data_IF_808637843023
#
_entry.id   IF_808637843023
#
_cell.length_a   1.000
_cell.length_b   1.000
_cell.length_c   1.000
_cell.angle_alpha   90.00
_cell.angle_beta   90.00
_cell.angle_gamma   90.00
#
_symmetry.space_group_name_H-M   'P 1'
#
loop_
_entity.id
_entity.type
_entity.pdbx_description
1 polymer ?
#
# COMPACT_ATOMS: atom_id res chain seq x y z
N UNK A 1 13.95 -36.94 18.35
CA UNK A 1 12.74 -36.19 18.77
C UNK A 1 13.41 -34.91 18.29
N UNK A 2 13.11 -34.24 17.20
CA UNK A 2 13.48 -33.04 16.32
C UNK A 2 12.70 -32.25 17.20
N UNK A 3 13.10 -31.78 18.18
CA UNK A 3 12.15 -30.21 18.66
C UNK A 3 12.17 -29.05 17.19
N UNK A 4 11.12 -29.24 17.55
CA UNK A 4 10.27 -27.61 16.58
C UNK A 4 11.24 -26.41 17.49
N UNK A 5 11.80 -25.84 16.43
CA UNK A 5 12.00 -24.46 17.19
C UNK A 5 10.72 -23.68 17.71
N UNK A 6 11.01 -23.37 18.60
CA UNK A 6 9.42 -22.62 19.53
C UNK A 6 10.01 -21.19 19.40
N UNK A 7 9.86 -20.33 18.47
CA UNK A 7 10.30 -19.29 18.30
C UNK A 7 9.23 -18.46 19.37
N UNK A 8 9.89 -17.51 19.68
CA UNK A 8 9.70 -16.68 20.97
C UNK A 8 8.36 -15.65 20.70
N UNK A 9 7.57 -15.74 21.41
CA UNK A 9 6.55 -14.43 20.80
C UNK A 9 6.73 -12.80 20.45
N UNK A 10 7.95 -12.41 21.33
CA UNK A 10 8.83 -11.81 21.23
C UNK A 10 9.33 -11.77 19.71
N UNK A 11 10.07 -12.43 19.72
CA UNK A 11 10.89 -12.67 17.98
C UNK A 11 10.07 -12.65 16.70
N UNK A 12 8.79 -13.63 17.23
CA UNK A 12 7.74 -13.15 16.04
C UNK A 12 7.21 -12.25 15.87
N UNK A 13 6.83 -11.28 17.15
CA UNK A 13 5.97 -9.81 17.33
C UNK A 13 7.65 -8.99 16.31
N UNK A 14 8.82 -9.09 16.33
CA UNK A 14 9.73 -8.46 15.80
C UNK A 14 10.01 -9.17 14.10
N UNK A 15 9.70 -10.46 13.98
CA UNK A 15 10.13 -10.68 12.81
C UNK A 15 8.75 -10.11 11.85
N UNK A 16 7.65 -10.16 12.40
CA UNK A 16 6.05 -9.29 11.98
C UNK A 16 6.58 -7.97 11.25
N UNK A 17 6.89 -7.40 12.59
CA UNK A 17 6.94 -5.96 12.47
C UNK A 17 8.05 -5.20 11.02
N UNK A 18 9.28 -5.86 10.98
CA UNK A 18 10.32 -6.20 9.88
C UNK A 18 9.69 -6.13 9.04
N UNK A 19 9.32 -7.29 8.75
CA UNK A 19 8.16 -7.76 7.09
C UNK A 19 7.47 -6.75 6.77
N UNK A 20 6.61 -6.25 7.96
CA UNK A 20 5.65 -5.52 7.68
C UNK A 20 6.05 -4.21 6.82
N UNK A 21 7.24 -3.76 7.91
CA UNK A 21 8.05 -2.41 6.63
C UNK A 21 8.72 -2.58 5.46
N UNK A 22 9.19 -3.66 5.34
CA UNK A 22 9.59 -4.70 3.99
C UNK A 22 8.31 -4.62 2.80
N UNK A 23 6.99 -4.73 3.40
CA UNK A 23 6.43 -5.46 2.40
C UNK A 23 5.89 -3.44 1.88
N UNK A 24 5.99 -2.66 2.92
CA UNK A 24 5.70 -1.25 2.88
C UNK A 24 6.23 -0.71 2.08
N UNK A 25 7.47 -0.96 2.08
CA UNK A 25 8.51 -0.32 0.99
C UNK A 25 8.59 -1.01 -0.08
N UNK A 26 8.51 -2.13 0.02
CA UNK A 26 7.99 -2.97 -1.74
C UNK A 26 6.70 -2.06 -2.41
N UNK A 27 5.84 -2.20 -1.68
CA UNK A 27 4.46 -1.43 -2.11
C UNK A 27 4.78 -0.23 -2.74
N UNK A 28 5.36 0.84 -2.17
CA UNK A 28 6.05 2.33 -2.60
C UNK A 28 6.88 2.08 -3.23
N UNK A 29 7.59 1.34 -3.86
CA UNK A 29 8.70 0.87 -5.05
C UNK A 29 7.62 0.87 -6.06
N UNK A 30 7.05 -0.62 -6.11
CA UNK A 30 6.10 -1.08 -7.09
C UNK A 30 5.04 -0.81 -7.89
N UNK A 31 4.12 -0.23 -6.56
CA UNK A 31 2.95 -0.15 -7.00
C UNK A 31 2.33 1.31 -6.78
N UNK A 32 3.17 2.31 -5.72
CA UNK A 32 2.35 3.52 -5.58
C UNK A 32 3.17 4.09 -6.84
N UNK A 33 3.64 4.36 -7.79
CA UNK A 33 3.96 4.72 -9.46
C UNK A 33 2.50 4.29 -10.45
N UNK A 34 1.91 3.37 -10.36
CA UNK A 34 0.82 2.99 -11.16
C UNK A 34 -0.33 3.49 -10.29
N UNK A 35 -0.13 4.22 -9.06
CA UNK A 35 -1.66 5.05 -8.97
C UNK A 35 -1.51 6.26 -9.47
N UNK A 36 -0.60 6.78 -9.60
CA UNK A 36 -0.36 7.88 -10.64
C UNK A 36 -0.45 7.71 -12.44
N UNK A 37 -1.00 6.20 -12.71
CA UNK A 37 -0.78 6.36 -14.06
C UNK A 37 -2.93 6.16 -14.56
N UNK A 38 -2.74 5.78 -15.88
CA UNK A 38 -3.97 5.74 -16.73
C UNK A 38 -4.68 4.54 -16.52
N UNK A 39 -3.54 3.42 -15.66
CA UNK A 39 -3.87 2.21 -15.58
C UNK A 39 -4.75 1.74 -14.26
N UNK A 40 -4.64 2.97 -13.26
CA UNK A 40 -5.63 3.19 -12.15
C UNK A 40 -6.68 3.07 -12.30
N UNK A 41 -7.47 3.52 -13.54
CA UNK A 41 -8.83 3.49 -13.93
C UNK A 41 -9.26 2.11 -13.88
N UNK A 42 -8.85 1.36 -14.20
CA UNK A 42 -9.12 0.10 -14.61
C UNK A 42 -8.57 -0.97 -13.03
N UNK A 43 -7.43 -0.71 -12.67
CA UNK A 43 -7.14 -1.90 -11.69
C UNK A 43 -7.61 -1.39 -10.11
N UNK A 44 -7.60 -0.34 -10.41
CA UNK A 44 -7.96 0.17 -8.94
C UNK A 44 -9.44 0.86 -8.71
N UNK A 45 -10.34 0.77 -9.56
CA UNK A 45 -11.46 1.79 -9.37
C UNK A 45 -11.45 2.97 -9.55
N UNK A 46 -10.67 3.50 -9.88
CA UNK A 46 -10.56 5.02 -10.01
C UNK A 46 -11.76 5.74 -10.48
N UNK A 47 -13.01 6.68 -9.68
CA UNK A 47 -13.74 7.07 -10.62
C UNK A 47 -13.38 8.07 -11.52
N UNK A 48 -14.09 7.84 -12.94
CA UNK A 48 -13.37 8.75 -13.86
C UNK A 48 -13.59 10.10 -13.33
N UNK A 49 -13.09 11.51 -13.29
CA UNK A 49 -13.74 12.81 -13.08
C UNK A 49 -15.10 13.32 -14.38
N UNK A 50 -15.38 14.34 -14.39
CA UNK A 50 -16.30 14.95 -15.11
C UNK A 50 -15.83 14.97 -16.64
N UNK A 51 -16.29 15.17 -17.87
CA UNK A 51 -15.91 15.40 -19.15
C UNK A 51 -14.94 16.62 -19.39
N UNK A 52 -15.65 17.92 -18.53
CA UNK A 52 -15.00 18.85 -18.50
C UNK A 52 -14.11 19.38 -18.01
N UNK A 53 -13.15 18.72 -16.53
CA UNK A 53 -13.05 18.58 -15.61
C UNK A 53 -11.57 17.42 -16.55
N UNK A 54 -11.69 16.51 -17.32
CA UNK A 54 -11.11 15.63 -18.37
C UNK A 54 -10.34 16.59 -19.20
N UNK A 55 -11.10 17.17 -20.29
CA UNK A 55 -10.44 17.72 -21.01
C UNK A 55 -9.78 19.47 -20.99
N UNK A 56 -10.22 20.03 -19.66
CA UNK A 56 -9.44 21.00 -19.27
C UNK A 56 -7.80 20.63 -18.79
N UNK A 57 -7.86 19.84 -18.04
CA UNK A 57 -7.03 18.91 -17.50
C UNK A 57 -6.02 17.99 -19.00
N UNK A 58 -6.19 17.60 -19.73
CA UNK A 58 -5.68 17.00 -21.37
C UNK A 58 -5.24 18.93 -21.23
N UNK A 59 -6.20 19.69 -21.80
CA UNK A 59 -5.17 20.93 -22.40
C UNK A 59 -4.24 21.48 -21.65
N UNK A 60 -4.46 21.60 -20.60
CA UNK A 60 -3.31 22.43 -19.47
C UNK A 60 -2.33 21.86 -19.26
N UNK A 61 -2.10 20.13 -19.34
CA UNK A 61 -1.22 19.34 -18.32
C UNK A 61 -1.07 17.70 -19.26
N UNK A 62 -1.68 18.16 -20.62
CA UNK A 62 -1.57 16.76 -21.70
C UNK A 62 -1.59 15.22 -21.11
N UNK A 63 -1.85 15.09 -19.99
CA UNK A 63 -2.92 13.71 -19.12
C UNK A 63 -3.65 13.83 -18.47
N UNK A 64 -4.58 12.80 -18.56
CA UNK A 64 -5.43 12.64 -17.84
C UNK A 64 -5.67 11.39 -16.64
N UNK A 65 -3.80 11.32 -16.04
CA UNK A 65 -3.91 10.59 -14.76
C UNK A 65 -5.12 10.36 -13.36
N UNK A 66 -5.48 9.96 -12.69
CA UNK A 66 -6.70 9.90 -12.08
C UNK A 66 -6.20 10.34 -10.64
N UNK A 67 -4.92 10.78 -10.17
CA UNK A 67 -4.76 11.39 -8.86
C UNK A 67 -3.47 12.30 -9.31
N UNK A 68 -3.41 12.42 -10.32
CA UNK A 68 -1.84 13.54 -10.82
C UNK A 68 -2.86 14.76 -11.39
N UNK A 69 -2.34 15.80 -10.78
CA UNK A 69 -2.71 17.68 -11.76
C UNK A 69 -1.90 18.33 -11.79
N UNK A 70 -1.38 18.36 -10.21
CA UNK A 70 -0.22 19.70 -10.60
C UNK A 70 1.45 18.55 -10.34
N UNK A 71 1.19 17.35 -10.24
CA UNK A 71 2.58 16.84 -9.80
C UNK A 71 2.61 16.65 -8.32
N UNK A 72 2.23 17.51 -7.54
CA UNK A 72 2.05 17.83 -5.86
C UNK A 72 1.81 16.42 -4.99
N UNK A 73 0.76 16.00 -5.78
CA UNK A 73 0.07 14.77 -4.66
C UNK A 73 1.27 13.60 -4.91
N UNK A 74 1.80 13.10 -6.32
CA UNK A 74 2.93 12.97 -6.46
C UNK A 74 4.06 12.65 -6.19
N UNK A 75 4.79 13.96 -5.95
CA UNK A 75 6.12 14.72 -5.35
C UNK A 75 5.83 14.45 -3.44
N UNK A 76 4.50 14.78 -2.73
CA UNK A 76 4.99 14.59 -1.59
C UNK A 76 4.12 12.95 -1.61
N UNK A 77 4.11 11.68 -2.10
CA UNK A 77 3.73 10.89 -2.08
C UNK A 77 5.24 10.24 -2.06
N UNK A 78 6.09 10.90 -2.51
CA UNK A 78 7.51 10.06 -2.66
C UNK A 78 8.12 10.21 -1.40
N UNK A 79 7.66 10.47 -0.04
CA UNK A 79 8.17 10.71 0.92
C UNK A 79 7.93 9.34 1.11
N UNK A 80 8.90 8.48 1.64
CA UNK A 80 8.92 6.77 1.82
C UNK A 80 9.05 6.67 3.54
N UNK A 81 7.47 7.21 4.15
CA UNK A 81 7.69 6.78 5.51
C UNK A 81 6.21 5.87 5.73
N UNK A 82 7.04 4.57 5.67
CA UNK A 82 6.52 3.49 6.22
C UNK A 82 6.79 2.90 7.79
N UNK A 83 5.62 2.37 8.58
CA UNK A 83 5.40 1.63 9.76
C UNK A 83 4.94 0.41 9.73
N UNK A 84 5.20 -0.38 10.74
CA UNK A 84 4.11 -1.47 10.69
C UNK A 84 4.16 -1.73 12.61
N UNK A 85 2.83 -1.97 12.85
CA UNK A 85 2.46 -2.59 14.08
C UNK A 85 1.98 -3.99 14.28
N UNK A 86 1.89 -4.91 15.39
CA UNK A 86 1.54 -6.10 15.49
C UNK A 86 0.38 -5.28 16.42
N UNK A 87 -0.89 -5.84 15.98
CA UNK A 87 -2.06 -5.57 17.05
C UNK A 87 -2.14 -6.67 18.07
N UNK A 88 -2.64 -6.77 19.21
CA UNK A 88 -2.63 -7.20 20.05
C UNK A 88 -3.51 -8.51 19.84
N UNK A 89 -4.36 -8.64 19.08
CA UNK A 89 -5.22 -9.67 18.69
C UNK A 89 -4.50 -10.64 17.40
N UNK A 90 -2.98 -10.56 17.30
CA UNK A 90 -2.59 -10.75 16.12
C UNK A 90 -2.00 -10.86 15.05
N UNK A 91 -2.92 -9.12 14.33
CA UNK A 91 -3.14 -8.53 13.20
C UNK A 91 -1.77 -7.89 12.93
N UNK A 92 -1.49 -7.97 11.53
CA UNK A 92 -0.38 -7.08 11.50
C UNK A 92 -0.83 -5.37 10.72
N UNK A 93 -0.78 -4.53 10.77
CA UNK A 93 -1.28 -2.92 10.87
C UNK A 93 0.19 -2.53 9.42
N UNK A 94 0.03 -2.34 8.70
CA UNK A 94 1.07 -1.38 8.10
C UNK A 94 0.53 -0.08 7.62
N UNK A 95 1.48 0.89 7.79
CA UNK A 95 0.61 2.07 7.10
C UNK A 95 1.91 2.80 6.87
N UNK A 96 1.26 3.63 5.80
CA UNK A 96 2.42 4.16 4.45
C UNK A 96 1.64 5.95 4.45
N UNK A 97 2.31 6.41 4.41
CA UNK A 97 1.91 7.75 4.64
C UNK A 97 1.48 8.22 3.10
N UNK A 98 0.28 8.23 2.91
CA UNK A 98 0.03 9.13 1.57
C UNK A 98 0.05 10.72 1.38
N UNK A 99 0.13 10.81 0.45
CA UNK A 99 -0.12 12.24 0.22
C UNK A 99 -1.53 13.07 0.79
N UNK A 100 -0.77 14.21 1.39
CA UNK A 100 -1.31 15.05 2.08
C UNK A 100 -2.70 16.12 1.16
N UNK A 101 -2.04 16.51 0.51
CA UNK A 101 -3.12 16.65 -0.72
C UNK A 101 -2.98 16.17 -2.00
N UNK A 102 -4.62 15.61 -1.76
CA UNK A 102 -5.55 15.08 -2.84
C UNK A 102 -5.78 16.38 -3.80
N UNK A 103 -5.72 16.67 -4.57
CA UNK A 103 -6.31 17.97 -5.81
C UNK A 103 -7.39 17.37 -6.06
N UNK A 104 -8.63 17.34 -5.37
CA UNK A 104 -10.46 17.23 -5.78
C UNK A 104 -10.78 18.10 -4.13
N UNK A 105 -10.99 19.42 -4.47
CA UNK A 105 -12.37 19.90 -3.28
C UNK A 105 -13.58 19.03 -3.98
N UNK A 106 -14.55 18.93 -3.33
CA UNK A 106 -15.87 18.36 -3.92
C UNK A 106 -16.55 19.43 -3.40
N UNK A 107 -17.04 20.48 -4.44
CA UNK A 107 -17.66 21.79 -4.48
C UNK A 107 -19.48 21.12 -5.20
N UNK A 108 -19.58 20.61 -4.72
CA UNK A 108 -21.16 20.60 -4.94
C UNK A 108 -22.40 20.86 -4.07
N UNK A 109 -22.68 21.40 -3.76
CA UNK A 109 -24.34 21.64 -2.97
C UNK A 109 -25.50 20.95 -3.83
N UNK A 110 -25.31 19.83 -3.48
CA UNK A 110 -26.41 19.37 -4.14
C UNK A 110 -26.01 17.77 -5.14
N UNK A 111 -26.69 16.88 -4.58
CA UNK A 111 -27.18 15.15 -4.90
C UNK A 111 -26.17 14.31 -5.50
N UNK A 112 -24.66 14.86 -5.66
CA UNK A 112 -23.53 14.15 -6.10
C UNK A 112 -22.55 13.40 -5.05
N UNK A 113 -22.21 12.95 -4.50
CA UNK A 113 -21.48 12.28 -3.40
C UNK A 113 -20.30 12.57 -4.03
N UNK A 114 -19.33 13.27 -3.47
CA UNK A 114 -17.67 13.29 -3.23
C UNK A 114 -17.02 12.05 -4.17
N UNK A 115 -16.37 12.59 -4.79
CA UNK A 115 -15.42 11.42 -4.90
C UNK A 115 -13.92 11.56 -4.25
N UNK A 116 -13.65 10.61 -3.39
CA UNK A 116 -12.65 10.42 -2.01
C UNK A 116 -11.57 10.34 -2.80
N UNK A 117 -10.87 10.85 -3.17
CA UNK A 117 -9.68 10.48 -3.84
C UNK A 117 -8.41 9.80 -2.85
N UNK A 118 -8.55 9.79 -1.38
CA UNK A 118 -7.77 8.96 -0.15
C UNK A 118 -8.19 7.66 -0.11
N UNK A 119 -9.63 7.30 -0.65
CA UNK A 119 -9.76 5.94 -0.79
C UNK A 119 -9.17 5.50 -1.88
N UNK A 120 -8.72 6.06 -3.20
CA UNK A 120 -8.90 5.66 -4.41
C UNK A 120 -7.27 5.19 -4.22
N UNK A 121 -6.20 6.11 -3.28
CA UNK A 121 -5.22 5.87 -3.05
C UNK A 121 -4.83 4.71 -2.40
N UNK A 122 -5.57 4.37 -1.78
CA UNK A 122 -5.68 2.82 -0.17
C UNK A 122 -6.03 2.00 -1.15
N UNK A 123 -6.71 1.99 -2.12
CA UNK A 123 -7.46 0.84 -2.81
C UNK A 123 -6.67 -0.27 -2.77
N UNK A 124 -6.67 -1.59 -2.39
CA UNK A 124 -5.63 -2.67 -3.25
C UNK A 124 -6.28 -3.49 -4.40
N UNK A 125 -5.39 -3.53 -5.48
CA UNK A 125 -6.07 -4.80 -6.25
C UNK A 125 -6.15 -6.18 -5.91
N UNK A 126 -6.57 -7.21 -6.15
CA UNK A 126 -6.49 -8.23 -5.90
C UNK A 126 -4.92 -8.74 -6.19
N UNK A 127 -4.85 -9.07 -7.09
CA UNK A 127 -3.43 -8.81 -8.21
C UNK A 127 -2.14 -8.63 -6.91
N UNK A 128 -2.80 -6.86 -6.60
CA UNK A 128 -1.51 -6.83 -5.12
C UNK A 128 -1.81 -7.17 -4.07
N UNK A 129 -2.56 -7.76 -3.75
CA UNK A 129 -3.21 -8.50 -2.17
C UNK A 129 -2.30 -9.66 -2.17
N UNK A 130 -2.22 -10.02 -3.39
CA UNK A 130 -1.44 -11.31 -3.21
C UNK A 130 -0.18 -10.95 -3.51
N UNK A 131 0.42 -10.15 -4.10
CA UNK A 131 1.76 -9.94 -3.95
C UNK A 131 2.49 -9.52 -3.09
N UNK A 132 1.50 -8.52 -2.51
CA UNK A 132 2.34 -7.84 -1.27
C UNK A 132 2.06 -9.28 -0.12
N UNK A 133 1.42 -10.00 -0.41
CA UNK A 133 1.43 -11.52 0.58
C UNK A 133 2.45 -12.42 0.87
N UNK A 134 2.82 -12.76 -0.58
CA UNK A 134 3.62 -13.23 -0.59
C UNK A 134 4.99 -12.71 -0.56
N UNK A 135 5.11 -11.53 -0.73
CA UNK A 135 6.19 -10.75 0.50
C UNK A 135 6.48 -10.85 1.37
N UNK A 136 5.03 -10.62 2.12
CA UNK A 136 5.23 -10.93 3.64
C UNK A 136 5.73 -12.12 4.23
N UNK A 137 4.80 -13.48 3.28
CA UNK A 137 5.76 -14.53 3.92
C UNK A 137 7.20 -14.58 3.79
N UNK A 138 7.71 -14.51 2.40
CA UNK A 138 9.25 -14.65 2.26
C UNK A 138 10.13 -13.86 3.33
N UNK A 139 9.53 -12.31 3.85
CA UNK A 139 10.35 -11.11 4.57
C UNK A 139 10.10 -11.90 6.16
N UNK A 140 9.23 -12.94 6.37
CA UNK A 140 8.53 -12.77 7.88
C UNK A 140 9.94 -14.55 8.33
N UNK A 141 9.89 -15.34 6.80
CA UNK A 141 10.84 -16.72 7.20
C UNK A 141 12.27 -15.85 7.16
N UNK A 142 12.71 -14.74 6.77
CA UNK A 142 14.18 -14.14 6.38
C UNK A 142 14.30 -13.68 7.32
N UNK A 143 13.14 -12.86 8.13
CA UNK A 143 13.84 -11.79 9.70
C UNK A 143 13.60 -12.95 10.65
N UNK A 144 12.92 -14.19 10.69
CA UNK A 144 12.65 -15.23 11.68
C UNK A 144 13.97 -15.87 11.75
N UNK A 145 15.13 -16.01 10.80
CA UNK A 145 16.42 -16.82 10.19
C UNK A 145 17.27 -15.71 10.69
N UNK A 146 17.05 -14.56 10.81
CA UNK A 146 18.09 -13.71 11.03
C UNK A 146 18.09 -13.55 12.34
N UNK A 147 17.28 -13.54 13.31
CA UNK A 147 17.03 -13.57 14.67
C UNK A 147 17.41 -14.50 15.35
N UNK A 148 17.06 -15.86 14.78
CA UNK A 148 17.19 -17.01 15.46
C UNK A 148 18.69 -17.72 14.36
N UNK A 149 19.22 -17.73 13.89
CA UNK A 149 20.49 -17.79 13.63
C UNK A 149 20.84 -19.72 13.76
N UNK A 150 20.42 -20.64 13.76
CA UNK A 150 20.49 -21.77 13.41
C UNK A 150 18.98 -22.99 13.66
N UNK A 151 17.83 -22.60 13.60
CA UNK A 151 16.71 -23.16 13.06
C UNK A 151 15.67 -22.85 12.24
N UNK A 152 15.54 -24.18 11.74
CA UNK A 152 14.75 -24.17 10.33
C UNK A 152 13.32 -23.92 10.77
N UNK A 153 12.68 -22.94 10.58
CA UNK A 153 11.41 -22.49 10.80
C UNK A 153 10.68 -22.21 9.27
N UNK A 154 9.29 -23.13 9.84
CA UNK A 154 8.27 -23.43 8.85
C UNK A 154 7.45 -22.62 8.87
N UNK A 155 6.80 -21.97 8.23
CA UNK A 155 6.00 -20.77 8.52
C UNK A 155 4.44 -21.11 8.00
N UNK A 156 3.27 -21.49 8.42
CA UNK A 156 2.31 -22.01 7.61
C UNK A 156 1.37 -20.63 8.03
N UNK A 157 0.92 -20.22 6.83
CA UNK A 157 -0.55 -18.77 7.59
C UNK A 157 -1.46 -19.38 6.79
N UNK A 158 -2.56 -19.12 7.39
CA UNK A 158 -3.99 -19.57 7.03
C UNK A 158 -4.48 -18.46 5.81
N UNK A 159 -4.95 -19.09 4.84
CA UNK A 159 -5.24 -17.93 3.32
C UNK A 159 -6.60 -17.22 3.82
#
# INVERSE_FOLDING_TARGET
MRGTPTVRPRQWNQALRAAGEDVGVYWHIHYRPKRFSEQAYSEYGARKRSRPYRRKKVAEKGHNRPLDYSGEARRDSQQRKVGAAVRRRGGLEVWIRGPRKLNYRPRTKGRRRPIDMRSEWRAWSPRERVKLQKVLRQRIVYHLRRIGSNQRVTVRLNA
#
